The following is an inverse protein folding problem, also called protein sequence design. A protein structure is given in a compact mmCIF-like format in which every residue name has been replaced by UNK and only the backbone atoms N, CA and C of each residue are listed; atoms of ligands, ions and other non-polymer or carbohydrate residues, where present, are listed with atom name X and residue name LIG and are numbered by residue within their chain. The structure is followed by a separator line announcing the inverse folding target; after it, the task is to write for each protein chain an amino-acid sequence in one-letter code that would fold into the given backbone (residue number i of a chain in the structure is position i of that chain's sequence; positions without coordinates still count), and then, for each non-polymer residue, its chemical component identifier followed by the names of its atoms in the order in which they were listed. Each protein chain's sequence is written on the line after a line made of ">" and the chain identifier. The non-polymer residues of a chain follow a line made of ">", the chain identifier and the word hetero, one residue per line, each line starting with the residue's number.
data_IF_830043516647
#
_entry.id   IF_830043516647
#
_cell.length_a   1.000
_cell.length_b   1.000
_cell.length_c   1.000
_cell.angle_alpha   90.00
_cell.angle_beta   90.00
_cell.angle_gamma   90.00
#
_symmetry.space_group_name_H-M   'P 1'
#
loop_
_entity.id
_entity.type
_entity.pdbx_description
1 polymer ?
#
# COMPACT_ATOMS: atom_id res chain seq x y z
N UNK A 1 -35.04 -20.89 34.02
CA UNK A 1 -34.65 -21.24 32.10
C UNK A 1 -36.17 -20.81 31.59
N UNK A 2 -35.76 -19.66 31.26
CA UNK A 2 -36.40 -19.00 30.09
C UNK A 2 -35.71 -18.67 28.83
N UNK A 3 -35.80 -19.45 27.99
CA UNK A 3 -35.57 -19.50 26.72
C UNK A 3 -35.87 -18.28 25.24
N UNK A 4 -35.43 -17.35 25.30
CA UNK A 4 -35.90 -16.38 24.35
C UNK A 4 -35.62 -16.29 23.01
N UNK A 5 -36.75 -16.61 21.78
CA UNK A 5 -36.91 -16.81 20.92
C UNK A 5 -35.98 -15.48 19.90
N UNK A 6 -34.84 -15.79 19.58
CA UNK A 6 -34.50 -15.13 17.55
C UNK A 6 -35.38 -13.65 17.42
N UNK A 7 -34.20 -13.16 17.12
CA UNK A 7 -34.25 -12.50 15.52
C UNK A 7 -32.90 -12.48 14.87
N UNK A 8 -33.33 -12.84 13.45
CA UNK A 8 -32.29 -12.01 12.02
C UNK A 8 -31.68 -11.07 12.46
N UNK A 9 -30.36 -12.05 11.85
CA UNK A 9 -29.62 -11.02 11.06
C UNK A 9 -29.44 -11.45 9.53
N UNK A 10 -29.39 -10.98 8.80
CA UNK A 10 -29.67 -11.67 7.29
C UNK A 10 -28.54 -12.46 6.99
N UNK A 11 -28.78 -13.50 6.68
CA UNK A 11 -28.24 -14.90 5.82
C UNK A 11 -28.29 -14.31 4.67
N UNK A 12 -26.96 -13.13 3.84
CA UNK A 12 -26.85 -12.67 2.93
C UNK A 12 -26.58 -14.04 2.25
N UNK A 13 -27.46 -14.07 1.00
CA UNK A 13 -27.54 -15.40 0.26
C UNK A 13 -26.16 -15.51 -0.25
N UNK A 14 -25.65 -16.64 0.35
CA UNK A 14 -24.20 -17.09 -0.38
C UNK A 14 -24.58 -17.12 -2.05
N UNK A 15 -24.12 -16.45 -2.66
CA UNK A 15 -23.23 -16.62 -4.05
C UNK A 15 -21.98 -16.66 -3.21
N UNK A 16 -21.52 -18.01 -3.60
CA UNK A 16 -19.76 -18.09 -2.77
C UNK A 16 -18.94 -17.72 -3.87
N UNK A 17 -18.95 -16.18 -4.33
CA UNK A 17 -17.58 -15.23 -4.77
C UNK A 17 -16.89 -16.07 -4.98
N UNK A 18 -16.37 -17.06 -5.73
CA UNK A 18 -15.14 -17.22 -6.18
C UNK A 18 -13.83 -16.98 -5.56
N UNK A 19 -13.21 -17.01 -4.31
CA UNK A 19 -11.69 -16.73 -3.85
C UNK A 19 -10.99 -16.63 -5.09
N UNK A 20 -10.19 -15.92 -4.84
CA UNK A 20 -8.99 -15.66 -5.98
C UNK A 20 -8.06 -17.25 -5.65
N UNK A 21 -7.54 -17.66 -7.18
CA UNK A 21 -6.26 -19.14 -6.76
C UNK A 21 -5.42 -18.65 -6.10
N UNK A 22 -4.46 -19.44 -5.31
CA UNK A 22 -3.26 -19.28 -4.65
C UNK A 22 -2.40 -18.92 -5.68
N UNK A 23 -2.15 -19.64 -6.79
CA UNK A 23 -1.34 -18.85 -8.16
C UNK A 23 -1.61 -17.23 -8.77
N UNK A 24 -3.03 -17.07 -8.78
CA UNK A 24 -3.48 -15.74 -9.52
C UNK A 24 -2.85 -14.87 -8.29
N UNK A 25 -3.21 -15.11 -7.10
CA UNK A 25 -2.77 -14.31 -5.56
C UNK A 25 -1.41 -14.04 -5.91
N UNK A 26 -0.78 -14.82 -5.88
CA UNK A 26 0.72 -14.85 -5.67
C UNK A 26 1.45 -13.77 -7.17
N UNK A 27 0.77 -14.38 -8.04
CA UNK A 27 1.11 -13.62 -9.61
C UNK A 27 0.81 -11.81 -9.44
N UNK A 28 -0.28 -11.90 -8.51
CA UNK A 28 -0.75 -10.70 -8.44
C UNK A 28 0.48 -9.69 -7.24
N UNK A 29 0.63 -10.44 -6.05
CA UNK A 29 1.88 -10.33 -5.42
C UNK A 29 2.84 -9.61 -6.36
N UNK A 30 3.39 -10.52 -6.81
CA UNK A 30 4.15 -10.30 -7.72
C UNK A 30 4.57 -9.61 -8.75
N UNK A 31 3.35 -9.44 -9.45
CA UNK A 31 3.25 -8.27 -10.52
C UNK A 31 3.05 -6.47 -9.72
N UNK A 32 2.44 -6.58 -8.32
CA UNK A 32 2.87 -5.59 -7.69
C UNK A 32 4.10 -5.06 -7.06
N UNK A 33 5.05 -6.23 -6.57
CA UNK A 33 6.49 -5.45 -6.52
C UNK A 33 7.00 -4.99 -8.16
N UNK A 34 6.98 -6.30 -9.18
CA UNK A 34 7.33 -6.22 -10.48
C UNK A 34 7.43 -4.25 -11.07
N UNK A 35 5.89 -3.99 -10.91
CA UNK A 35 5.57 -2.86 -11.61
C UNK A 35 5.95 -1.37 -10.72
N UNK A 36 6.05 -1.84 -9.01
CA UNK A 36 6.54 -1.05 -8.38
C UNK A 36 7.74 -0.21 -8.38
N UNK A 37 9.07 -1.32 -8.18
CA UNK A 37 10.03 -1.87 -8.60
C UNK A 37 10.43 -0.82 -9.89
N UNK A 38 9.63 -1.42 -11.06
CA UNK A 38 9.99 -0.72 -12.00
C UNK A 38 9.55 0.70 -12.53
N UNK A 39 8.33 1.67 -12.10
CA UNK A 39 7.75 2.49 -11.77
C UNK A 39 8.65 3.72 -11.22
N UNK A 40 9.51 2.92 -9.78
CA UNK A 40 10.49 4.20 -9.39
C UNK A 40 11.85 4.19 -10.29
N UNK A 41 12.01 3.01 -10.67
CA UNK A 41 12.95 2.75 -11.47
C UNK A 41 13.14 3.46 -13.32
N UNK A 42 12.00 4.10 -13.22
CA UNK A 42 11.70 4.79 -14.49
C UNK A 42 11.01 6.20 -14.71
N UNK A 43 10.44 6.21 -13.17
CA UNK A 43 8.95 7.08 -13.50
C UNK A 43 9.91 8.07 -12.08
N UNK A 44 10.09 7.83 -11.37
CA UNK A 44 10.39 7.83 -9.79
C UNK A 44 9.23 8.43 -8.61
N UNK A 45 9.59 9.07 -7.48
CA UNK A 45 8.43 9.25 -7.09
C UNK A 45 7.67 8.04 -6.09
N UNK A 46 8.96 7.51 -5.62
CA UNK A 46 8.65 6.38 -4.40
C UNK A 46 7.20 5.89 -4.19
N UNK A 47 6.03 7.30 -3.64
CA UNK A 47 5.04 7.18 -3.31
C UNK A 47 3.98 6.52 -4.33
N UNK A 48 4.12 7.46 -5.43
CA UNK A 48 2.89 6.95 -6.21
C UNK A 48 3.54 6.21 -7.18
N UNK A 49 4.71 5.56 -6.86
CA UNK A 49 5.15 4.10 -7.91
C UNK A 49 4.68 3.08 -7.02
N UNK A 50 4.55 2.71 -5.76
CA UNK A 50 3.54 1.57 -4.68
C UNK A 50 2.27 2.05 -4.97
N UNK A 51 2.15 2.95 -5.20
CA UNK A 51 0.23 3.27 -5.58
C UNK A 51 -0.08 2.93 -7.34
N UNK A 52 0.84 3.21 -7.86
CA UNK A 52 0.92 2.65 -9.04
C UNK A 52 1.12 1.83 -9.13
N UNK A 53 1.67 0.80 -8.52
CA UNK A 53 2.32 -0.89 -8.55
C UNK A 53 1.00 -1.32 -8.31
N UNK A 54 0.64 -0.93 -7.28
CA UNK A 54 -0.66 -1.76 -6.60
C UNK A 54 -1.94 -1.85 -7.59
N UNK A 55 -2.52 -0.63 -8.03
CA UNK A 55 -3.12 0.15 -8.45
C UNK A 55 -3.26 -0.69 -9.92
N UNK A 56 -2.18 -1.10 -10.53
CA UNK A 56 -2.11 -1.61 -12.22
C UNK A 56 -1.99 -3.08 -11.84
N UNK A 57 -1.48 -3.81 -10.87
CA UNK A 57 -1.84 -4.89 -10.37
C UNK A 57 -3.32 -5.89 -10.34
N UNK A 58 -3.81 -4.99 -9.55
CA UNK A 58 -5.37 -5.25 -9.55
C UNK A 58 -5.56 -4.92 -10.89
N UNK A 59 -5.69 -3.67 -11.69
CA UNK A 59 -6.35 -3.51 -12.60
C UNK A 59 -7.58 -2.27 -11.91
N UNK A 60 -7.28 -1.44 -11.22
CA UNK A 60 -7.99 -0.86 -9.92
C UNK A 60 -7.12 0.21 -9.90
N UNK A 61 -7.84 1.49 -10.51
CA UNK A 61 -7.11 2.83 -10.74
C UNK A 61 -8.08 4.05 -9.86
N UNK A 62 -7.33 4.89 -8.94
CA UNK A 62 -7.56 5.81 -8.11
C UNK A 62 -6.49 6.60 -8.03
N UNK A 63 -6.92 8.03 -9.10
CA UNK A 63 -6.18 8.81 -9.95
C UNK A 63 -5.91 9.93 -8.29
N UNK A 64 -6.86 9.96 -7.78
CA UNK A 64 -7.24 11.19 -6.92
C UNK A 64 -5.97 10.02 -5.38
N UNK A 65 -5.97 9.32 -5.02
CA UNK A 65 -4.93 8.77 -4.32
C UNK A 65 -3.50 8.71 -4.53
N UNK A 66 -3.31 8.24 -6.43
CA UNK A 66 -2.31 8.44 -6.82
C UNK A 66 -1.57 9.78 -6.74
N UNK A 67 -2.49 11.02 -7.07
CA UNK A 67 -2.23 12.20 -7.09
C UNK A 67 -1.52 13.00 -5.65
N UNK A 68 -2.43 12.60 -4.70
CA UNK A 68 -2.17 12.71 -3.19
C UNK A 68 -0.47 12.11 -3.00
N UNK A 69 -0.13 11.08 -3.40
CA UNK A 69 0.90 10.39 -3.04
C UNK A 69 2.30 11.00 -4.04
N UNK A 70 2.31 12.46 -4.41
CA UNK A 70 3.51 13.05 -5.02
C UNK A 70 4.53 13.62 -4.20
N UNK A 71 3.64 14.24 -3.32
CA UNK A 71 4.44 15.34 -2.19
C UNK A 71 4.81 13.84 -0.77
N UNK A 72 4.92 13.04 -1.36
CA UNK A 72 5.30 11.73 -0.19
C UNK A 72 6.91 11.37 -0.39
N UNK A 73 7.24 11.65 -1.91
CA UNK A 73 8.22 10.87 -2.36
C UNK A 73 9.61 11.41 -1.23
N UNK A 74 10.69 10.83 -1.48
CA UNK A 74 11.93 10.74 -0.71
C UNK A 74 11.90 10.98 0.77
N UNK A 75 10.93 11.05 1.60
CA UNK A 75 10.44 10.94 2.92
C UNK A 75 9.82 12.45 3.15
N UNK A 76 8.72 12.78 2.01
CA UNK A 76 7.96 13.81 1.94
C UNK A 76 8.58 14.57 0.84
N UNK A 77 8.53 16.15 1.05
CA UNK A 77 9.30 17.20 0.27
C UNK A 77 10.67 16.22 -0.16
N UNK A 78 11.11 15.64 -0.18
CA UNK A 78 12.49 15.04 -0.41
C UNK A 78 13.47 15.41 0.83
N UNK A 79 12.49 15.33 2.15
CA UNK A 79 12.90 15.64 3.34
C UNK A 79 14.43 14.51 4.05
N UNK A 80 13.75 12.95 3.24
CA UNK A 80 14.21 12.03 4.46
C UNK A 80 14.27 11.66 5.45
N UNK A 81 13.71 12.38 6.29
CA UNK A 81 12.83 12.47 8.18
C UNK A 81 11.42 12.23 7.62
N UNK A 82 10.85 11.86 6.67
CA UNK A 82 9.86 11.30 6.69
C UNK A 82 9.77 10.05 6.13
N UNK A 83 8.31 8.92 6.60
CA UNK A 83 7.96 8.21 5.84
C UNK A 83 8.56 7.58 4.50
N UNK A 84 9.09 6.46 4.56
CA UNK A 84 9.79 5.75 3.09
C UNK A 84 8.58 5.70 2.01
N UNK A 85 8.77 6.41 0.91
CA UNK A 85 7.48 6.44 0.00
C UNK A 85 7.12 4.67 -0.27
N UNK A 86 7.93 3.17 -0.40
CA UNK A 86 7.04 2.50 -0.62
C UNK A 86 6.45 2.06 0.54
N UNK A 87 6.54 2.51 1.86
CA UNK A 87 5.85 2.48 2.98
C UNK A 87 4.28 3.21 2.97
N UNK A 88 4.72 4.51 2.44
CA UNK A 88 3.40 5.35 2.42
C UNK A 88 2.89 4.74 1.47
N UNK A 89 2.90 4.67 0.15
CA UNK A 89 2.12 4.50 -1.03
C UNK A 89 1.24 2.91 -0.50
N UNK A 90 2.07 2.30 -0.33
CA UNK A 90 0.99 1.00 0.37
C UNK A 90 0.48 1.04 1.32
N UNK A 91 0.63 1.92 2.31
CA UNK A 91 -0.62 2.41 3.45
C UNK A 91 -1.50 3.54 2.68
N UNK A 92 -1.85 3.99 1.73
CA UNK A 92 -2.50 4.85 1.25
C UNK A 92 -3.25 3.81 0.61
N UNK A 93 -2.77 2.90 -0.13
CA UNK A 93 -3.57 2.22 -0.99
C UNK A 93 -4.70 1.28 0.03
N UNK A 94 -3.95 0.43 1.05
CA UNK A 94 -4.96 -0.02 1.77
C UNK A 94 -5.67 0.53 2.80
N UNK A 95 -5.81 1.67 3.00
CA UNK A 95 -6.47 2.91 3.25
C UNK A 95 -7.26 3.41 2.65
N UNK A 96 -7.57 3.50 1.21
CA UNK A 96 -8.32 3.47 0.61
C UNK A 96 -9.82 2.57 0.41
N UNK A 97 -9.23 1.83 0.30
CA UNK A 97 -10.03 0.07 0.30
C UNK A 97 -10.71 0.31 1.91
N UNK A 98 -10.17 0.32 2.92
CA UNK A 98 -10.77 0.26 4.31
C UNK A 98 -10.68 1.52 5.23
N UNK A 99 -10.46 2.70 5.06
CA UNK A 99 -10.29 3.73 5.22
C UNK A 99 -12.08 4.42 5.77
N UNK A 100 -12.02 5.07 6.57
CA UNK A 100 -13.49 6.00 7.14
C UNK A 100 -13.41 6.77 6.14
N UNK A 101 -14.91 7.26 5.72
CA UNK A 101 -15.20 8.47 5.80
C UNK A 101 -15.58 10.21 6.18
N UNK A 102 -15.70 11.05 5.52
CA UNK A 102 -15.68 11.84 6.74
C UNK A 102 -17.19 11.66 7.26
N UNK A 103 -18.31 11.38 5.94
CA UNK A 103 -19.37 11.44 6.57
C UNK A 103 -19.89 10.27 7.61
N UNK A 104 -18.91 9.26 7.72
CA UNK A 104 -19.12 7.72 8.71
C UNK A 104 -18.01 8.08 10.14
N UNK A 105 -17.09 9.40 10.27
CA UNK A 105 -16.21 9.90 11.36
C UNK A 105 -16.43 9.64 12.62
N UNK A 106 -17.68 9.76 12.57
CA UNK A 106 -18.11 9.40 14.33
C UNK A 106 -19.07 8.32 14.29
N UNK A 107 -19.37 7.55 13.54
CA UNK A 107 -20.56 5.85 13.59
C UNK A 107 -19.48 5.11 14.61
N UNK A 108 -20.36 4.29 14.53
CA UNK A 108 -19.24 2.82 14.88
C UNK A 108 -18.88 2.27 13.48
N UNK A 109 -19.25 2.48 12.39
CA UNK A 109 -18.89 1.50 10.98
C UNK A 109 -17.63 2.22 10.64
N UNK A 110 -17.65 3.49 10.99
CA UNK A 110 -16.23 4.12 10.26
C UNK A 110 -14.95 3.87 11.38
N UNK A 111 -15.63 3.36 12.48
CA UNK A 111 -14.33 3.42 13.72
C UNK A 111 -13.98 1.94 13.54
N UNK A 112 -14.67 1.30 12.94
CA UNK A 112 -14.47 -0.02 12.35
C UNK A 112 -13.11 -0.12 11.45
N UNK A 113 -13.71 0.39 9.86
CA UNK A 113 -13.04 0.88 9.09
C UNK A 113 -11.33 1.96 9.44
N UNK A 114 -11.91 2.54 10.53
CA UNK A 114 -10.09 3.17 11.10
C UNK A 114 -9.56 1.88 11.51
N UNK A 115 -9.54 1.53 12.14
CA UNK A 115 -9.35 -0.10 12.53
C UNK A 115 -8.42 -0.76 11.93
N UNK A 116 -9.30 -1.23 10.95
CA UNK A 116 -9.12 -2.31 9.95
C UNK A 116 -7.78 -1.22 8.96
N UNK A 117 -7.79 -0.23 8.57
CA UNK A 117 -6.75 0.48 7.98
C UNK A 117 -5.62 0.81 8.41
N UNK A 118 -5.43 0.88 10.10
CA UNK A 118 -4.63 0.61 10.88
C UNK A 118 -4.12 -0.85 10.93
N UNK A 119 -4.83 -1.71 11.16
CA UNK A 119 -4.33 -2.89 11.58
C UNK A 119 -3.64 -3.62 9.94
N UNK A 120 -3.97 -3.25 8.88
CA UNK A 120 -3.11 -3.48 7.89
C UNK A 120 -2.19 -2.48 7.46
N UNK A 121 -1.74 -1.21 7.88
CA UNK A 121 -1.51 -0.22 7.94
C UNK A 121 0.27 -0.65 8.73
N UNK A 122 -0.06 -1.11 9.88
CA UNK A 122 0.17 -2.31 11.21
C UNK A 122 1.20 -3.13 10.46
N UNK A 123 0.85 -4.07 9.69
CA UNK A 123 1.53 -5.12 9.07
C UNK A 123 2.10 -4.55 8.09
N UNK A 124 2.23 -3.87 6.82
CA UNK A 124 3.04 -3.01 6.10
C UNK A 124 4.32 -2.79 6.98
N UNK A 125 4.38 -2.14 8.61
CA UNK A 125 5.26 -1.39 9.06
C UNK A 125 6.08 -2.44 9.64
N UNK A 126 5.59 -3.57 9.97
CA UNK A 126 6.41 -4.68 10.55
C UNK A 126 7.16 -5.58 9.68
N UNK A 127 6.54 -5.36 8.43
CA UNK A 127 7.43 -5.69 7.36
C UNK A 127 8.82 -4.83 7.02
N UNK A 128 8.61 -3.76 7.13
CA UNK A 128 9.50 -2.31 6.97
C UNK A 128 10.25 -2.55 7.69
N UNK A 129 10.10 -2.67 8.92
CA UNK A 129 10.99 -2.46 10.28
C UNK A 129 11.92 -4.06 10.45
N UNK A 130 10.99 -5.43 9.71
CA UNK A 130 12.23 -6.45 9.67
C UNK A 130 12.96 -6.13 8.60
N UNK A 131 12.73 -6.02 7.26
CA UNK A 131 13.54 -5.96 6.27
C UNK A 131 14.60 -4.62 6.24
N UNK A 132 14.55 -3.89 7.04
CA UNK A 132 14.97 -2.24 6.84
C UNK A 132 14.89 -1.40 8.08
N UNK A 133 14.91 -2.08 8.98
CA UNK A 133 14.98 -1.19 10.42
C UNK A 133 14.43 -0.36 10.70
N UNK A 134 13.62 0.23 9.87
CA UNK A 134 12.92 1.46 9.93
C UNK A 134 11.63 1.51 8.57
N UNK A 135 10.50 2.43 8.84
CA UNK A 135 9.55 3.30 8.14
C UNK A 135 10.34 4.28 7.69
N UNK A 136 11.02 4.99 8.68
CA UNK A 136 11.72 6.44 8.36
C UNK A 136 12.80 5.86 6.74
N UNK A 137 12.42 7.12 6.09
CA UNK A 137 13.30 7.05 4.76
C UNK A 137 14.81 6.84 4.70
N UNK A 138 15.25 7.49 5.65
CA UNK A 138 16.96 8.01 6.53
C UNK A 138 17.41 6.40 6.95
N UNK A 139 15.92 6.01 7.72
CA UNK A 139 16.14 4.82 8.42
C UNK A 139 16.48 3.54 7.30
N UNK A 140 15.71 3.81 6.00
CA UNK A 140 15.88 2.81 5.19
C UNK A 140 16.87 2.77 4.05
N UNK A 141 17.31 4.00 4.09
CA UNK A 141 18.52 4.38 3.65
C UNK A 141 19.95 3.87 3.79
N UNK A 142 19.91 4.14 5.68
CA UNK A 142 21.23 2.92 6.25
C UNK A 142 21.04 1.94 5.76
N UNK A 143 19.44 1.18 5.91
CA UNK A 143 19.99 0.16 5.57
C UNK A 143 20.40 -0.55 4.18
N UNK A 144 19.90 0.34 3.37
CA UNK A 144 20.17 0.19 1.93
C UNK A 144 21.60 0.42 1.54
N UNK A 145 22.59 1.57 1.64
CA UNK A 145 23.32 1.57 1.39
C UNK A 145 24.49 2.06 2.07
N UNK A 146 24.50 0.86 3.25
CA UNK A 146 25.32 0.76 4.78
C UNK A 146 26.13 1.52 5.26
N UNK A 147 25.22 2.39 6.20
CA UNK A 147 24.77 3.08 7.01
C UNK A 147 24.97 4.72 6.53
N UNK A 148 25.04 4.62 5.27
CA UNK A 148 24.49 6.00 4.68
C UNK A 148 22.88 6.32 4.32
N UNK A 149 22.85 7.86 3.97
CA UNK A 149 21.95 8.62 3.76
C UNK A 149 22.22 9.85 3.29
N UNK A 150 20.79 10.32 2.51
CA UNK A 150 21.75 11.15 1.92
C UNK A 150 20.51 12.61 1.64
N UNK A 151 20.61 13.96 2.29
CA UNK A 151 19.93 14.81 1.82
C UNK A 151 19.48 14.93 0.12
N UNK A 152 18.70 14.17 -0.03
CA UNK A 152 17.79 14.63 -1.56
C UNK A 152 17.73 16.03 -1.64
N UNK A 153 17.56 16.94 -1.13
CA UNK A 153 17.32 18.45 -1.29
C UNK A 153 18.79 19.27 -1.69
N UNK A 154 19.92 18.74 -1.39
CA UNK A 154 21.00 18.69 -1.68
C UNK A 154 21.39 18.12 -2.74
N UNK A 155 21.92 19.14 -3.90
CA UNK A 155 22.11 18.40 -5.45
C UNK A 155 22.89 17.57 -5.20
N UNK A 156 24.39 17.53 -4.58
CA UNK A 156 25.42 17.03 -4.57
C UNK A 156 25.03 15.47 -3.86
N UNK A 157 24.60 15.49 -2.79
CA UNK A 157 24.04 14.55 -1.92
C UNK A 157 22.99 13.50 -2.87
N UNK A 158 22.31 14.08 -3.56
CA UNK A 158 21.24 14.07 -4.75
C UNK A 158 21.70 12.79 -5.78
N UNK A 159 22.77 13.73 -6.33
CA UNK A 159 23.50 12.84 -7.07
C UNK A 159 24.51 12.19 -6.83
N UNK A 160 25.16 12.16 -5.16
CA UNK A 160 25.98 11.02 -5.14
C UNK A 160 25.07 9.50 -4.34
N UNK A 161 23.54 9.96 -4.47
CA UNK A 161 22.28 9.14 -4.02
C UNK A 161 22.09 7.76 -5.19
N UNK A 162 22.21 8.55 -6.36
CA UNK A 162 22.19 8.53 -7.85
C UNK A 162 23.28 7.21 -7.92
N UNK A 163 24.16 7.79 -8.02
CA UNK A 163 25.32 7.58 -8.66
C UNK A 163 25.83 6.25 -7.26
N UNK A 164 25.00 6.17 -6.04
CA UNK A 164 24.77 4.83 -5.18
C UNK A 164 24.20 3.88 -5.94
N UNK A 165 23.62 4.10 -6.93
CA UNK A 165 22.43 2.45 -7.49
C UNK A 165 20.74 3.06 -6.92
N UNK A 166 20.51 4.15 -6.36
CA UNK A 166 19.04 4.46 -6.19
C UNK A 166 18.08 3.92 -6.83
N UNK A 167 18.28 3.96 -8.53
CA UNK A 167 17.29 3.79 -9.47
C UNK A 167 17.84 3.11 -10.66
N UNK A 168 18.71 2.18 -10.15
CA UNK A 168 19.25 1.10 -11.57
C UNK A 168 19.81 -0.02 -10.79
N UNK A 169 19.99 0.20 -9.65
CA UNK A 169 20.35 -0.87 -8.79
C UNK A 169 19.80 -2.11 -8.29
N UNK A 170 19.37 -3.35 -8.36
CA UNK A 170 17.93 -3.86 -7.91
C UNK A 170 18.15 -4.10 -6.62
N UNK A 171 19.12 -3.87 -5.57
CA UNK A 171 19.03 -4.31 -4.20
C UNK A 171 18.68 -2.69 -3.50
N UNK A 172 18.43 -1.33 -4.12
CA UNK A 172 18.14 -0.11 -3.58
C UNK A 172 17.06 0.57 -3.62
N UNK A 173 16.47 1.62 -3.38
CA UNK A 173 15.34 2.81 -2.95
C UNK A 173 14.29 1.81 -3.93
N UNK A 174 14.39 1.48 -5.43
CA UNK A 174 13.42 0.43 -6.49
C UNK A 174 12.79 -0.77 -5.50
N UNK A 175 13.91 -1.45 -5.06
CA UNK A 175 13.37 -2.67 -4.16
C UNK A 175 12.44 -2.53 -2.70
N UNK A 176 12.83 -1.12 -2.28
CA UNK A 176 11.96 -0.89 -1.21
C UNK A 176 10.91 -0.59 -1.58
N UNK A 177 10.64 0.17 -2.96
CA UNK A 177 9.05 0.82 -3.17
C UNK A 177 8.60 -0.60 -3.80
N UNK A 178 9.03 -1.53 -4.95
CA UNK A 178 8.68 -2.69 -5.33
C UNK A 178 7.99 -3.52 -4.02
N UNK A 179 8.92 -3.87 -2.56
CA UNK A 179 8.68 -4.71 -1.46
C UNK A 179 7.38 -3.75 -0.95
N UNK A 180 7.23 -2.32 -0.69
CA UNK A 180 5.50 -1.90 -0.64
C UNK A 180 4.72 -1.88 -1.00
N UNK A 181 4.89 -2.02 -2.00
CA UNK A 181 3.82 -2.40 -3.21
C UNK A 181 3.22 -4.08 -2.60
N UNK A 182 4.34 -4.87 -2.70
CA UNK A 182 4.28 -6.03 -2.92
C UNK A 182 3.58 -6.59 -1.24
N UNK A 183 3.83 -6.58 -0.47
CA UNK A 183 3.30 -6.26 1.28
C UNK A 183 1.85 -5.87 1.62
N UNK A 184 2.16 -4.73 0.49
CA UNK A 184 0.17 -3.94 0.58
C UNK A 184 -0.58 -4.87 -0.36
N UNK A 185 -0.03 -5.23 -1.33
CA UNK A 185 -1.10 -6.46 -2.02
C UNK A 185 -1.18 -7.50 -1.26
N UNK A 186 -0.02 -8.39 -0.46
CA UNK A 186 -0.51 -9.06 0.22
C UNK A 186 -1.46 -9.63 1.25
N UNK A 187 -1.57 -8.05 2.37
CA UNK A 187 -2.05 -7.66 3.35
C UNK A 187 -3.53 -7.14 2.66
N UNK A 188 -3.66 -6.44 1.27
CA UNK A 188 -5.16 -6.18 0.74
C UNK A 188 -5.84 -7.40 0.37
N UNK A 189 -5.37 -8.73 -0.13
CA UNK A 189 -5.72 -9.46 -0.77
C UNK A 189 -6.42 -10.56 0.62
N UNK A 190 -5.09 -10.69 1.19
CA UNK A 190 -5.61 -11.42 2.81
C UNK A 190 -6.70 -10.84 3.67
N UNK A 191 -7.07 -9.85 3.50
CA UNK A 191 -7.91 -8.87 4.25
C UNK A 191 -9.76 -9.33 3.62
N UNK A 192 -9.15 -9.08 2.18
CA UNK A 192 -10.43 -9.77 0.99
C UNK A 192 -10.75 -10.57 1.10
N UNK A 193 -9.80 -12.19 1.23
CA UNK A 193 -10.29 -13.44 1.83
C UNK A 193 -11.18 -13.53 3.01
N UNK A 194 -10.38 -13.09 4.27
CA UNK A 194 -10.68 -13.15 5.55
C UNK A 194 -12.44 -12.33 5.90
N UNK A 195 -12.68 -11.68 5.00
CA UNK A 195 -14.10 -10.46 5.01
C UNK A 195 -15.17 -11.25 4.08
N UNK A 196 -14.43 -12.13 2.91
CA UNK A 196 -15.24 -13.34 1.95
C UNK A 196 -15.83 -12.12 0.88
N UNK A 197 -15.00 -10.97 0.77
CA UNK A 197 -15.08 -9.93 -0.27
C UNK A 197 -13.99 -10.12 -1.44
N UNK A 198 -14.23 -9.42 -2.81
CA UNK A 198 -13.18 -9.34 -3.68
C UNK A 198 -13.11 -8.16 -4.45
N UNK A 199 -12.02 -7.82 -5.02
CA UNK A 199 -11.67 -6.98 -5.47
C UNK A 199 -12.76 -5.94 -6.52
N UNK A 200 -14.07 -6.93 -7.15
CA UNK A 200 -15.15 -6.20 -7.82
C UNK A 200 -15.88 -5.55 -6.58
N UNK A 201 -16.21 -5.90 -5.26
CA UNK A 201 -16.65 -5.01 -4.27
C UNK A 201 -15.91 -3.80 -4.52
N UNK A 202 -14.78 -3.03 -4.93
CA UNK A 202 -14.22 -1.71 -4.89
C UNK A 202 -14.18 -1.38 -5.95
N UNK A 203 -15.21 -2.04 -7.46
CA UNK A 203 -15.15 -1.51 -8.39
C UNK A 203 -16.22 -0.48 -9.03
N UNK A 204 -16.22 0.72 -9.43
CA UNK A 204 -17.13 1.59 -10.17
C UNK A 204 -17.23 0.48 -11.96
N UNK A 205 -18.77 1.02 -12.62
CA UNK A 205 -18.73 0.11 -14.03
C UNK A 205 -17.39 0.60 -14.70
N UNK A 206 -16.27 1.51 -14.76
CA UNK A 206 -15.50 1.62 -15.49
C UNK A 206 -13.81 0.21 -14.82
N UNK A 207 -14.51 -0.13 -14.40
CA UNK A 207 -13.47 -0.55 -13.01
C UNK A 207 -12.25 -0.31 -12.26
N UNK A 208 -12.58 0.98 -12.52
CA UNK A 208 -11.88 2.07 -11.70
C UNK A 208 -12.34 2.03 -9.71
N UNK A 209 -11.67 2.65 -8.92
CA UNK A 209 -12.16 2.28 -7.82
C UNK A 209 -13.44 3.13 -7.39
N UNK A 210 -14.29 2.65 -7.17
CA UNK A 210 -15.58 3.18 -6.62
C UNK A 210 -15.29 4.34 -5.34
N UNK A 211 -15.77 5.44 -5.80
CA UNK A 211 -15.92 6.11 -4.48
C UNK A 211 -16.87 5.50 -3.61
N UNK A 212 -16.64 6.24 -2.46
CA UNK A 212 -17.17 5.56 -0.95
C UNK A 212 -18.60 6.21 -0.88
N UNK A 213 -19.18 5.28 -0.40
CA UNK A 213 -20.50 5.99 -0.42
C UNK A 213 -21.23 6.74 1.29
#
# INVERSE_FOLDING_TARGET
>A
MAGRHINNHLVRKCHRRQLMDSKEKEAMIQKAYDLGFKYERDYRGCAQCAIAGMHDAMGIKNDLVYKAGSGLAGGGGECTTGNCGGYTGASMVLASFFGRTRAKEATEEGRADKYDSFRMTRAVHDKFVEKYDSVICEGVQKTLYHGKSYDLRDEDQKQAFRDAGAHHDDDKCCMAVGDGARWGMEILLDELDSMGMTLDDFRDAEGNQKEPE
#
